data_IF_982021160375
#
_entry.id   IF_982021160375
#
_cell.length_a   1.000
_cell.length_b   1.000
_cell.length_c   1.000
_cell.angle_alpha   90.00
_cell.angle_beta   90.00
_cell.angle_gamma   90.00
#
_symmetry.space_group_name_H-M   'P 1'
#
loop_
_entity.id
_entity.type
_entity.pdbx_description
1 polymer ?
#
# COMPACT_ATOMS: atom_id res chain seq x y z
N UNK A 1 25.02 -23.98 -26.61
CA UNK A 1 24.09 -22.53 -26.50
C UNK A 1 23.47 -22.72 -25.07
N UNK A 2 23.87 -21.76 -24.33
CA UNK A 2 23.56 -21.54 -22.91
C UNK A 2 22.23 -21.65 -22.91
N UNK A 3 21.56 -21.45 -22.02
CA UNK A 3 20.23 -21.21 -21.62
C UNK A 3 20.07 -20.04 -21.67
N UNK A 4 18.60 -19.50 -22.21
CA UNK A 4 18.69 -17.65 -21.95
C UNK A 4 17.98 -17.80 -20.01
N UNK A 5 18.28 -16.46 -19.72
CA UNK A 5 18.10 -16.34 -17.83
C UNK A 5 17.15 -15.29 -18.21
N UNK A 6 15.88 -15.40 -17.26
CA UNK A 6 15.10 -14.83 -16.98
C UNK A 6 15.14 -13.33 -16.77
N UNK A 7 15.07 -11.94 -16.48
CA UNK A 7 15.45 -10.97 -16.36
C UNK A 7 14.17 -9.93 -15.91
N UNK A 8 14.32 -9.67 -15.01
CA UNK A 8 13.17 -8.52 -14.37
C UNK A 8 13.44 -6.94 -14.65
N UNK A 9 13.84 -6.21 -15.12
CA UNK A 9 14.68 -5.20 -15.64
C UNK A 9 13.92 -3.91 -14.72
N UNK A 10 12.71 -4.13 -14.50
CA UNK A 10 11.60 -3.02 -14.16
C UNK A 10 11.68 -2.98 -12.48
N UNK A 11 12.02 -4.16 -12.03
CA UNK A 11 12.46 -4.16 -10.40
C UNK A 11 13.70 -3.65 -10.09
N UNK A 12 14.89 -3.58 -10.69
CA UNK A 12 16.12 -2.97 -10.72
C UNK A 12 16.08 -1.27 -10.71
N UNK A 13 15.21 -0.90 -11.38
CA UNK A 13 14.94 0.80 -11.20
C UNK A 13 14.47 1.28 -9.69
N UNK A 14 15.30 2.34 -9.57
CA UNK A 14 15.52 2.80 -8.19
C UNK A 14 13.90 3.19 -7.67
N UNK A 15 13.24 4.28 -8.75
CA UNK A 15 11.52 4.26 -8.71
C UNK A 15 11.00 3.49 -8.59
N UNK A 16 11.08 2.03 -8.83
CA UNK A 16 9.97 0.63 -8.53
C UNK A 16 10.19 0.35 -7.67
N UNK A 17 11.44 0.19 -6.84
CA UNK A 17 11.80 -0.05 -5.36
C UNK A 17 10.79 0.92 -4.41
N UNK A 18 11.48 2.23 -4.56
CA UNK A 18 10.32 3.63 -3.86
C UNK A 18 9.46 3.15 -3.98
N UNK A 19 8.36 2.67 -5.01
CA UNK A 19 6.99 2.88 -5.38
C UNK A 19 6.73 1.58 -4.96
N UNK A 20 7.66 0.67 -4.33
CA UNK A 20 7.52 -0.83 -3.78
C UNK A 20 7.11 -0.39 -2.36
N UNK A 21 8.49 0.40 -1.64
CA UNK A 21 8.40 0.69 -0.21
C UNK A 21 7.40 1.61 0.22
N UNK A 22 6.62 2.28 -0.43
CA UNK A 22 5.58 3.47 -0.56
C UNK A 22 4.11 2.43 -0.49
N UNK A 23 4.03 1.69 -1.50
CA UNK A 23 2.72 0.81 -1.38
C UNK A 23 2.71 -0.02 -0.18
N UNK A 24 3.75 -0.93 0.22
CA UNK A 24 4.06 -1.72 1.32
C UNK A 24 3.81 -0.73 2.96
N UNK A 25 4.38 0.35 3.06
CA UNK A 25 4.33 1.52 3.96
C UNK A 25 2.78 1.79 4.15
N UNK A 26 2.16 2.13 3.18
CA UNK A 26 0.39 3.11 2.94
C UNK A 26 -0.43 1.38 3.33
N UNK A 27 -0.03 0.19 2.83
CA UNK A 27 -0.92 -1.08 3.32
C UNK A 27 -0.34 -1.27 5.22
N UNK A 28 0.46 -0.91 5.55
CA UNK A 28 0.51 -1.48 7.15
C UNK A 28 0.43 -0.11 7.56
N UNK A 29 0.10 1.04 7.13
CA UNK A 29 -0.20 1.97 8.21
C UNK A 29 -2.15 2.07 7.80
N UNK A 30 -2.26 1.87 6.92
CA UNK A 30 -3.98 1.49 6.80
C UNK A 30 -4.06 0.69 7.63
N UNK A 31 -3.46 -0.71 7.59
CA UNK A 31 -3.94 -2.05 8.70
C UNK A 31 -3.37 -1.63 10.00
N UNK A 32 -2.88 -0.61 10.20
CA UNK A 32 -2.72 0.03 12.37
C UNK A 32 -3.66 0.45 12.19
N UNK A 33 -3.94 1.50 11.43
CA UNK A 33 -4.84 2.56 11.87
C UNK A 33 -6.62 1.88 11.56
N UNK A 34 -6.81 1.07 11.13
CA UNK A 34 -7.77 0.31 11.24
C UNK A 34 -7.78 -1.01 12.61
N UNK A 35 -6.85 -1.65 12.88
CA UNK A 35 -6.84 -2.19 14.11
C UNK A 35 -6.86 -1.32 15.35
N UNK A 36 -6.23 -0.20 15.24
CA UNK A 36 -6.28 0.99 16.62
C UNK A 36 -8.06 1.47 17.02
N UNK A 37 -8.63 1.77 15.62
CA UNK A 37 -10.12 2.25 15.10
C UNK A 37 -10.77 1.13 16.12
N UNK A 38 -10.16 0.15 15.34
CA UNK A 38 -11.50 -1.64 15.89
C UNK A 38 -11.36 -1.62 16.98
N UNK A 39 -10.33 -1.99 17.88
CA UNK A 39 -9.74 -2.10 19.19
C UNK A 39 -10.15 -0.83 20.45
N UNK A 40 -9.74 0.29 19.93
CA UNK A 40 -10.16 1.82 20.68
C UNK A 40 -11.85 1.75 20.60
N UNK A 41 -12.59 1.48 19.57
CA UNK A 41 -13.84 1.42 19.25
C UNK A 41 -14.81 0.80 19.70
N UNK A 42 -14.63 -0.42 20.40
CA UNK A 42 -14.67 -2.06 20.73
C UNK A 42 -16.28 -1.92 21.13
N UNK A 43 -16.77 -1.29 21.76
CA UNK A 43 -17.90 -1.46 22.13
C UNK A 43 -18.87 -0.80 21.44
N UNK A 44 -18.81 0.19 20.69
CA UNK A 44 -19.19 1.10 19.90
C UNK A 44 -19.81 0.56 18.63
N UNK A 45 -18.93 -0.72 18.05
CA UNK A 45 -18.94 -1.12 16.43
C UNK A 45 -19.99 -2.29 16.31
N UNK A 46 -21.03 -2.61 17.09
CA UNK A 46 -22.63 -2.98 16.62
C UNK A 46 -21.43 -4.20 15.79
N UNK A 47 -20.95 -5.09 15.73
CA UNK A 47 -20.75 -6.44 15.06
C UNK A 47 -19.74 -6.33 13.60
N UNK A 48 -19.25 -5.03 13.79
CA UNK A 48 -18.56 -4.81 12.71
C UNK A 48 -17.26 -4.94 12.51
N UNK A 49 -16.22 -5.32 14.06
CA UNK A 49 -15.16 -5.77 14.02
C UNK A 49 -15.07 -6.57 13.36
N UNK A 50 -15.41 -7.99 13.14
CA UNK A 50 -14.66 -9.03 11.84
C UNK A 50 -14.26 -8.94 10.68
N UNK A 51 -15.14 -7.67 9.92
CA UNK A 51 -14.91 -6.64 8.75
C UNK A 51 -13.27 -5.91 8.91
N UNK A 52 -13.56 -5.21 9.93
CA UNK A 52 -12.42 -4.39 10.37
C UNK A 52 -11.09 -5.35 10.47
N UNK A 53 -10.69 -6.61 11.16
CA UNK A 53 -10.20 -7.57 11.14
C UNK A 53 -9.38 -8.16 9.63
N UNK A 54 -10.60 -8.49 9.22
CA UNK A 54 -10.04 -9.26 7.75
C UNK A 54 -10.02 -8.47 7.27
N UNK A 55 -10.19 -6.88 6.60
CA UNK A 55 -9.01 -5.88 6.07
C UNK A 55 -7.74 -5.66 6.41
N UNK A 56 -7.97 -5.80 7.70
CA UNK A 56 -6.26 -5.46 8.41
C UNK A 56 -5.44 -6.28 8.02
N UNK A 57 -5.88 -7.81 8.24
CA UNK A 57 -5.22 -8.95 7.74
C UNK A 57 -5.00 -9.13 6.67
N UNK A 58 -5.83 -8.57 5.17
CA UNK A 58 -5.85 -8.87 3.73
C UNK A 58 -4.81 -7.88 3.52
N UNK A 59 -4.70 -6.52 4.05
CA UNK A 59 -3.90 -5.85 3.75
C UNK A 59 -2.29 -5.89 4.27
N UNK A 60 -1.78 -6.57 5.64
CA UNK A 60 -0.72 -7.17 5.87
C UNK A 60 -0.45 -8.32 4.90
N UNK A 61 -1.18 -9.11 4.17
CA UNK A 61 -1.02 -9.69 3.33
C UNK A 61 -0.37 -9.87 1.99
N UNK A 62 -1.34 -8.20 1.59
CA UNK A 62 -0.97 -7.89 0.40
C UNK A 62 0.34 -6.73 0.49
N UNK A 63 0.94 -6.12 1.79
CA UNK A 63 1.99 -6.11 1.75
C UNK A 63 3.23 -6.43 1.52
N UNK A 64 3.20 -7.78 2.30
CA UNK A 64 3.94 -9.23 2.35
C UNK A 64 4.16 -9.51 0.53
N UNK A 65 2.71 -9.60 -0.14
CA UNK A 65 2.75 -10.19 -1.34
C UNK A 65 3.84 -8.79 -2.32
N UNK A 66 3.03 -7.48 -2.12
CA UNK A 66 4.06 -6.66 -2.66
C UNK A 66 5.31 -6.04 -2.85
N UNK A 67 5.95 -6.49 -1.46
CA UNK A 67 7.04 -6.46 -0.53
C UNK A 67 8.37 -7.57 -1.54
N UNK A 68 7.47 -8.67 -2.15
CA UNK A 68 7.66 -10.29 -2.97
C UNK A 68 7.49 -9.64 -4.53
N UNK A 69 7.16 -8.19 -4.58
CA UNK A 69 7.32 -8.33 -6.08
C UNK A 69 5.95 -8.99 -6.84
N UNK A 70 4.99 -9.29 -6.62
CA UNK A 70 3.76 -9.85 -7.03
C UNK A 70 2.91 -8.45 -7.12
N UNK A 71 2.52 -8.00 -8.35
CA UNK A 71 1.62 -7.26 -9.17
C UNK A 71 -0.16 -7.19 -9.19
N UNK A 72 0.18 -8.50 -8.96
CA UNK A 72 -1.42 -8.70 -8.97
C UNK A 72 -2.27 -8.51 -7.81
N UNK A 73 -2.28 -8.67 -6.81
CA UNK A 73 -2.73 -7.59 -5.41
C UNK A 73 -3.04 -6.23 -5.35
N UNK A 74 -2.00 -4.84 -6.30
CA UNK A 74 -1.94 -3.67 -6.59
C UNK A 74 -3.79 -3.41 -6.78
N UNK A 75 -4.01 -4.03 -7.89
CA UNK A 75 -5.37 -3.32 -8.28
C UNK A 75 -6.74 -3.95 -7.36
N UNK A 76 -6.80 -4.49 -6.50
CA UNK A 76 -7.15 -5.27 -5.49
C UNK A 76 -7.35 -4.46 -3.96
N UNK A 77 -5.70 -4.29 -4.06
CA UNK A 77 -5.57 -3.25 -2.64
C UNK A 77 -6.28 -2.12 -2.99
N UNK A 78 -6.17 -1.37 -4.34
CA UNK A 78 -6.74 0.17 -5.00
C UNK A 78 -7.98 0.00 -4.83
N UNK A 79 -8.91 -0.98 -5.04
CA UNK A 79 -10.33 -1.29 -5.12
C UNK A 79 -11.16 -0.97 -3.94
N UNK A 80 -10.21 -1.71 -2.75
CA UNK A 80 -10.17 -1.90 -1.69
C UNK A 80 -10.24 -0.89 -0.82
N UNK A 81 -9.32 -0.09 -1.46
CA UNK A 81 -8.74 1.54 -0.57
C UNK A 81 -10.03 2.25 -0.94
N UNK A 82 -10.71 2.11 -2.26
CA UNK A 82 -11.81 3.35 -2.16
C UNK A 82 -12.83 2.92 -1.50
N UNK A 83 -13.17 1.48 -1.74
CA UNK A 83 -14.27 0.82 -0.65
C UNK A 83 -14.13 1.17 0.79
N UNK A 84 -13.21 1.24 1.83
CA UNK A 84 -12.83 1.64 3.25
C UNK A 84 -12.45 3.42 3.16
N UNK A 85 -12.10 4.05 2.26
CA UNK A 85 -12.17 5.44 2.25
C UNK A 85 -13.29 5.89 1.81
N UNK A 86 -14.50 5.48 1.28
CA UNK A 86 -15.94 5.82 1.61
C UNK A 86 -16.52 5.36 2.60
N UNK A 87 -15.97 4.13 3.18
CA UNK A 87 -16.70 3.94 4.39
C UNK A 87 -16.45 4.85 5.64
N UNK A 88 -14.87 5.11 5.51
CA UNK A 88 -14.28 5.73 6.81
C UNK A 88 -14.81 7.45 6.28
N UNK A 89 -15.30 7.89 5.19
CA UNK A 89 -15.63 9.07 5.22
C UNK A 89 -16.89 8.93 5.75
N UNK A 90 -18.32 8.44 5.71
CA UNK A 90 -19.03 8.46 6.71
C UNK A 90 -18.77 8.05 8.00
N UNK A 91 -18.38 7.35 8.21
CA UNK A 91 -18.19 7.17 9.68
C UNK A 91 -17.44 8.22 10.94
N UNK A 92 -16.14 8.71 9.62
CA UNK A 92 -15.99 9.94 10.67
C UNK A 92 -16.75 10.70 11.39
N UNK A 93 -17.62 11.55 10.79
CA UNK A 93 -18.67 12.12 11.84
C UNK A 93 -19.31 11.32 12.56
N UNK A 94 -19.76 10.12 12.46
CA UNK A 94 -20.19 9.34 13.76
C UNK A 94 -19.31 9.59 14.92
N UNK A 95 -17.92 9.82 14.59
CA UNK A 95 -16.98 9.44 16.04
C UNK A 95 -17.48 10.44 16.69
N UNK A 96 -17.32 11.74 15.82
CA UNK A 96 -17.24 13.02 16.92
C UNK A 96 -19.14 13.37 16.82
N UNK A 97 -20.06 12.47 16.69
CA UNK A 97 -21.47 12.87 17.53
C UNK A 97 -21.30 12.16 18.43
N UNK A 98 -20.24 11.00 19.19
CA UNK A 98 -20.31 10.26 20.46
C UNK A 98 -20.07 11.17 21.32
N UNK A 99 -19.17 12.19 21.28
CA UNK A 99 -18.38 13.20 21.97
C UNK A 99 -19.36 13.68 22.98
N UNK A 100 -20.18 13.28 23.57
CA UNK A 100 -21.38 13.89 24.01
C UNK A 100 -21.97 13.16 25.30
N UNK A 101 -22.48 13.51 26.30
CA UNK A 101 -23.04 12.72 27.23
C UNK A 101 -24.05 11.82 27.19
N UNK A 102 -24.18 10.58 27.39
CA UNK A 102 -25.77 9.70 27.38
C UNK A 102 -24.93 8.38 26.28
N UNK A 103 -23.71 8.67 25.69
CA UNK A 103 -22.85 7.58 24.98
C UNK A 103 -22.30 6.26 25.64
N UNK A 104 -22.19 5.40 25.04
CA UNK A 104 -21.31 4.48 25.86
C UNK A 104 -19.55 4.69 25.74
N UNK A 105 -18.71 4.68 26.71
CA UNK A 105 -17.35 5.38 26.80
C UNK A 105 -16.62 4.15 25.92
N UNK A 106 -16.18 4.21 24.45
CA UNK A 106 -15.11 3.34 23.99
C UNK A 106 -13.87 3.06 24.98
N UNK A 107 -12.73 2.66 24.19
CA UNK A 107 -11.79 2.35 25.06
C UNK A 107 -10.80 3.49 24.59
N UNK A 108 -10.94 3.86 23.21
CA UNK A 108 -10.27 5.47 23.23
C UNK A 108 -11.41 6.74 22.81
N UNK A 109 -10.91 7.71 23.52
CA UNK A 109 -11.56 9.03 23.46
C UNK A 109 -12.44 8.88 21.83
N UNK A 110 -13.76 9.49 21.93
CA UNK A 110 -14.77 9.60 20.50
C UNK A 110 -14.20 10.07 19.70
N UNK A 111 -13.56 11.20 20.08
CA UNK A 111 -12.84 12.53 19.54
C UNK A 111 -11.59 12.02 18.25
N UNK A 112 -10.76 11.24 19.66
CA UNK A 112 -9.58 10.82 18.78
C UNK A 112 -10.01 9.61 17.88
N UNK A 113 -10.88 8.84 18.00
CA UNK A 113 -11.30 7.96 17.00
C UNK A 113 -11.77 8.34 15.53
N UNK A 114 -12.48 9.53 15.99
CA UNK A 114 -13.03 10.36 14.66
C UNK A 114 -11.87 10.56 13.78
N UNK A 115 -10.44 11.45 14.76
CA UNK A 115 -9.68 12.37 13.61
C UNK A 115 -9.06 10.53 13.28
N UNK A 116 -8.90 9.59 13.81
CA UNK A 116 -8.01 8.75 13.52
C UNK A 116 -9.08 8.14 12.40
N UNK A 117 -9.95 8.42 12.11
CA UNK A 117 -11.08 7.68 10.83
C UNK A 117 -10.77 8.60 9.72
N UNK A 118 -10.63 9.70 10.18
CA UNK A 118 -10.45 11.27 9.14
C UNK A 118 -9.38 11.17 8.23
N UNK A 119 -7.99 10.59 8.76
CA UNK A 119 -6.86 10.24 8.69
C UNK A 119 -6.77 9.56 7.97
N UNK A 120 -7.59 8.44 8.11
CA UNK A 120 -7.74 6.90 7.27
C UNK A 120 -7.84 7.55 6.00
N UNK A 121 -9.10 8.64 5.37
CA UNK A 121 -9.30 8.74 4.05
C UNK A 121 -8.18 9.85 3.22
N UNK A 122 -7.39 10.43 3.80
CA UNK A 122 -6.31 10.61 2.66
C UNK A 122 -4.97 9.27 2.49
N UNK A 123 -4.83 8.62 3.49
CA UNK A 123 -4.20 7.29 3.65
C UNK A 123 -5.04 5.97 2.19
N UNK A 124 -6.24 6.03 2.37
CA UNK A 124 -6.89 5.45 1.15
C UNK A 124 -6.87 5.70 0.00
N UNK A 125 -6.93 7.38 0.13
CA UNK A 125 -6.47 8.25 -1.56
C UNK A 125 -5.14 8.03 -1.45
N UNK A 126 -4.44 8.40 -0.91
CA UNK A 126 -2.58 7.52 -1.19
C UNK A 126 -2.49 6.60 -1.79
N UNK A 127 -2.88 5.57 -1.12
CA UNK A 127 -2.39 3.74 -1.31
C UNK A 127 -3.41 3.77 -2.81
N UNK A 128 -4.88 3.95 -3.21
CA UNK A 128 -5.42 4.20 -4.46
C UNK A 128 -4.31 4.53 -5.10
N UNK A 129 -3.91 5.81 -5.25
CA UNK A 129 -2.97 6.55 -6.35
C UNK A 129 -1.69 5.79 -6.53
N UNK A 130 -1.13 5.89 -5.44
CA UNK A 130 0.24 4.82 -5.54
C UNK A 130 0.09 3.52 -5.97
N UNK A 131 -1.18 2.40 -5.47
CA UNK A 131 -1.28 1.60 -6.24
C UNK A 131 -1.18 1.14 -7.66
N UNK A 132 -1.72 2.24 -8.49
CA UNK A 132 -2.06 2.47 -9.75
C UNK A 132 -0.73 3.30 -10.33
N UNK A 133 -0.12 3.96 -9.74
CA UNK A 133 1.12 4.12 -10.39
C UNK A 133 2.53 3.06 -10.59
N UNK A 134 2.19 2.20 -9.12
CA UNK A 134 3.27 0.68 -9.23
C UNK A 134 2.57 -0.36 -9.94
N UNK A 135 1.24 0.06 -10.03
CA UNK A 135 0.98 -1.16 -11.25
C UNK A 135 0.97 -1.00 -12.81
N UNK A 136 1.23 0.60 -12.96
CA UNK A 136 1.70 0.82 -14.66
C UNK A 136 3.29 0.86 -14.72
N UNK A 137 3.86 0.75 -13.81
CA UNK A 137 5.17 -0.18 -13.57
C UNK A 137 5.75 -1.04 -14.58
N UNK A 138 4.62 -2.18 -14.64
CA UNK A 138 4.85 -3.37 -15.57
C UNK A 138 6.10 -3.99 -14.87
N UNK A 139 6.20 -4.78 -13.50
CA UNK A 139 7.24 -5.46 -12.89
C UNK A 139 7.06 -6.61 -13.29
N UNK A 140 5.94 -7.31 -14.41
CA UNK A 140 5.96 -8.51 -14.87
C UNK A 140 6.58 -8.68 -16.08
N UNK A 141 7.11 -7.92 -16.61
CA UNK A 141 7.96 -7.93 -17.98
C UNK A 141 9.13 -8.54 -17.44
N UNK A 142 9.05 -9.94 -18.46
CA UNK A 142 10.30 -10.68 -18.34
C UNK A 142 11.47 -9.80 -19.89
N UNK A 143 12.48 -10.31 -19.63
CA UNK A 143 13.33 -10.39 -20.52
C UNK A 143 13.69 -11.53 -20.89
N UNK A 144 14.33 -12.27 -21.92
CA UNK A 144 15.19 -13.20 -21.99
C UNK A 144 16.81 -12.56 -22.78
N UNK A 145 17.81 -12.54 -21.41
CA UNK A 145 19.56 -12.28 -21.61
C UNK A 145 19.86 -13.27 -22.68
N UNK A 146 20.65 -13.47 -22.77
CA UNK A 146 21.67 -13.80 -23.42
C UNK A 146 22.35 -14.02 -22.00
N UNK A 147 23.14 -15.55 -21.88
CA UNK A 147 24.01 -15.78 -20.45
C UNK A 147 25.34 -14.91 -20.24
N UNK A 148 26.11 -14.73 -21.31
CA UNK A 148 27.26 -14.19 -21.56
C UNK A 148 27.08 -12.44 -21.32
N UNK A 149 26.13 -11.75 -22.33
CA UNK A 149 25.69 -10.56 -22.00
C UNK A 149 25.22 -10.29 -20.36
N UNK A 150 24.66 -11.12 -19.91
CA UNK A 150 24.51 -11.16 -18.25
C UNK A 150 25.50 -10.83 -17.42
N UNK A 151 26.25 -11.76 -17.75
CA UNK A 151 27.72 -11.84 -17.17
C UNK A 151 28.32 -10.40 -17.16
N UNK A 152 28.01 -9.70 -17.80
CA UNK A 152 28.50 -8.98 -18.83
C UNK A 152 28.36 -7.49 -18.11
N UNK A 153 27.24 -7.29 -17.49
CA UNK A 153 26.23 -5.97 -17.25
C UNK A 153 26.81 -5.37 -16.31
N UNK A 154 27.38 -4.54 -16.29
CA UNK A 154 27.84 -3.73 -15.27
C UNK A 154 26.51 -3.06 -14.06
N UNK A 155 26.51 -2.91 -12.92
CA UNK A 155 25.37 -2.64 -11.89
C UNK A 155 25.02 -1.24 -12.56
N UNK A 156 23.81 -0.93 -12.98
CA UNK A 156 23.43 0.65 -13.29
C UNK A 156 24.31 1.60 -12.85
N UNK A 157 24.89 2.62 -13.48
CA UNK A 157 26.01 3.42 -12.88
C UNK A 157 25.25 4.38 -12.43
N UNK A 158 25.62 4.84 -10.90
CA UNK A 158 24.89 5.66 -10.29
C UNK A 158 25.33 7.42 -9.82
N UNK A 159 24.76 7.57 -11.33
CA UNK A 159 24.97 9.46 -11.70
C UNK A 159 25.31 9.47 -13.17
N UNK A 160 24.41 9.78 -14.20
CA UNK A 160 24.51 9.85 -15.06
C UNK A 160 26.13 11.41 -15.37
N UNK A 161 26.65 11.16 -15.86
CA UNK A 161 27.33 12.40 -16.69
C UNK A 161 27.16 12.01 -18.32
N UNK A 162 26.83 13.05 -18.79
CA UNK A 162 26.32 13.41 -20.50
C UNK A 162 28.22 13.22 -20.77
N UNK A 163 27.72 11.94 -21.83
CA UNK A 163 28.59 11.53 -23.39
C UNK A 163 28.88 13.07 -23.60
N UNK A 164 30.04 13.06 -23.98
CA UNK A 164 30.60 14.18 -25.33
C UNK A 164 30.19 13.53 -26.78
N UNK A 165 28.91 14.46 -27.21
CA UNK A 165 29.13 13.84 -28.74
C UNK A 165 30.14 14.62 -29.29
N UNK A 166 30.38 13.52 -30.06
CA UNK A 166 31.83 13.52 -30.76
C UNK A 166 31.26 13.87 -32.21
N UNK A 167 30.79 14.86 -33.01
CA UNK A 167 31.29 15.08 -34.37
C UNK A 167 31.39 16.80 -35.07
#
# INVERSE_FOLDING_TARGET
>A
MAEPVIHHPNRDKPESKAMKAIVVLLLIVSAALVLIITIGGWSALQGSQPFAFAYAFVNLLFAYYVARWNRGVLPVAAALAVLYGVLALVAAPSWFARDKAGFADPLLDPGFLGVLTFVLIPIQLMLLVFCARAFSQQWNIEIEVDPDEDRHREPPARGGSPEPLGA
#
